data_IF_321533900401
#
_entry.id   IF_321533900401
#
_cell.length_a   1.000
_cell.length_b   1.000
_cell.length_c   1.000
_cell.angle_alpha   90.00
_cell.angle_beta   90.00
_cell.angle_gamma   90.00
#
_symmetry.space_group_name_H-M   'P 1'
#
loop_
_entity.id
_entity.type
_entity.pdbx_description
1 polymer ?
#
# COMPACT_ATOMS: atom_id res chain seq x y z
N UNK A 1 -75.11 -13.02 33.23
CA UNK A 1 -74.90 -12.92 31.83
C UNK A 1 -74.36 -11.70 31.48
N UNK A 2 -72.91 -11.81 30.60
CA UNK A 2 -72.39 -10.96 29.83
C UNK A 2 -72.31 -9.49 30.11
N UNK A 3 -70.93 -9.50 31.17
CA UNK A 3 -70.00 -8.40 30.90
C UNK A 3 -68.85 -9.03 30.61
N UNK A 4 -69.20 -8.67 28.94
CA UNK A 4 -67.35 -8.98 28.24
C UNK A 4 -67.48 -8.81 26.78
N UNK A 5 -67.67 -6.81 26.78
CA UNK A 5 -67.33 -6.11 25.66
C UNK A 5 -66.56 -5.04 26.02
N UNK A 6 -66.01 -5.24 27.17
CA UNK A 6 -64.88 -3.46 27.16
C UNK A 6 -63.53 -4.42 27.31
N UNK A 7 -63.06 -5.02 27.41
CA UNK A 7 -61.44 -5.92 27.39
C UNK A 7 -60.75 -5.84 25.77
N UNK A 8 -61.53 -6.11 24.97
CA UNK A 8 -61.33 -6.00 23.43
C UNK A 8 -60.30 -4.84 23.12
N UNK A 9 -61.09 -3.42 23.77
CA UNK A 9 -60.59 -2.32 22.70
C UNK A 9 -59.27 -1.70 23.42
N UNK A 10 -58.99 -2.33 24.88
CA UNK A 10 -57.75 -1.80 25.23
C UNK A 10 -56.46 -2.41 24.83
N UNK A 11 -56.49 -3.85 24.53
CA UNK A 11 -55.61 -4.60 24.50
C UNK A 11 -55.15 -4.43 22.62
N UNK A 12 -56.25 -3.76 21.90
CA UNK A 12 -55.81 -3.52 20.33
C UNK A 12 -55.18 -2.03 20.36
N UNK A 13 -54.91 -1.38 21.29
CA UNK A 13 -54.66 -0.19 21.67
C UNK A 13 -53.01 0.00 21.84
N UNK A 14 -52.33 -0.93 22.79
CA UNK A 14 -50.68 -0.88 22.72
C UNK A 14 -50.10 -1.98 21.87
N UNK A 15 -50.65 -2.60 20.80
CA UNK A 15 -50.14 -3.51 20.33
C UNK A 15 -49.34 -1.93 18.82
N UNK A 16 -49.92 -0.90 19.19
CA UNK A 16 -49.33 -0.18 18.21
C UNK A 16 -49.04 1.06 18.85
N UNK A 17 -47.91 0.83 20.06
CA UNK A 17 -46.82 1.61 20.10
C UNK A 17 -45.82 1.47 19.15
N UNK A 18 -45.85 2.32 17.82
CA UNK A 18 -45.06 2.87 17.01
C UNK A 18 -43.41 2.36 17.90
N UNK A 19 -43.32 1.27 17.08
CA UNK A 19 -41.82 0.90 16.53
C UNK A 19 -41.64 2.79 16.09
N UNK A 20 -41.22 3.56 16.92
CA UNK A 20 -40.39 4.72 15.99
C UNK A 20 -39.55 3.91 15.13
N UNK A 21 -39.83 4.02 13.29
CA UNK A 21 -38.26 4.29 12.66
C UNK A 21 -37.72 5.35 12.83
N UNK A 22 -36.73 4.94 13.79
CA UNK A 22 -35.84 5.83 13.83
C UNK A 22 -35.37 6.51 12.49
N UNK A 23 -36.11 7.34 12.23
CA UNK A 23 -35.50 7.89 10.70
C UNK A 23 -33.70 8.26 10.71
N UNK A 24 -33.18 7.66 9.62
CA UNK A 24 -31.64 7.56 9.50
C UNK A 24 -31.48 9.24 10.12
N UNK A 25 -30.31 9.03 11.23
CA UNK A 25 -29.78 10.10 11.82
C UNK A 25 -28.40 10.06 12.04
N UNK A 26 -27.57 10.09 11.61
CA UNK A 26 -26.17 10.47 11.44
C UNK A 26 -25.63 11.39 11.83
N UNK A 27 -24.56 11.71 12.35
CA UNK A 27 -23.85 12.69 12.75
C UNK A 27 -23.30 13.09 11.54
N UNK A 28 -22.88 14.15 10.81
CA UNK A 28 -22.07 14.97 9.85
C UNK A 28 -20.38 14.30 10.23
N UNK A 29 -19.80 13.94 9.66
CA UNK A 29 -17.80 13.47 10.07
C UNK A 29 -17.26 14.26 9.26
N UNK A 30 -16.17 14.34 9.72
CA UNK A 30 -14.84 14.93 8.70
C UNK A 30 -14.57 13.71 7.62
N UNK A 31 -13.95 14.60 6.78
CA UNK A 31 -13.32 13.27 5.18
C UNK A 31 -12.65 12.09 6.27
N UNK A 32 -11.65 12.60 7.25
CA UNK A 32 -10.77 11.86 7.96
C UNK A 32 -11.49 10.69 8.86
N UNK A 33 -12.78 10.83 9.75
CA UNK A 33 -13.10 10.01 10.55
C UNK A 33 -14.20 9.35 9.52
N UNK A 34 -14.59 9.44 8.79
CA UNK A 34 -15.64 8.48 7.68
C UNK A 34 -14.37 7.20 7.08
N UNK A 35 -12.70 8.17 6.68
CA UNK A 35 -11.69 6.78 6.19
C UNK A 35 -11.75 6.26 6.61
N UNK A 36 -10.95 6.43 8.38
CA UNK A 36 -10.72 5.99 9.65
C UNK A 36 -11.97 4.78 10.07
N UNK A 37 -13.14 4.97 9.85
CA UNK A 37 -14.28 4.25 10.33
C UNK A 37 -14.75 3.18 9.26
N UNK A 38 -14.13 2.88 8.16
CA UNK A 38 -14.57 2.38 7.05
C UNK A 38 -13.35 1.10 6.72
N UNK A 39 -14.04 0.45 6.30
CA UNK A 39 -12.93 -1.05 5.77
C UNK A 39 -12.37 -0.97 4.85
N UNK A 40 -13.30 -0.04 3.39
CA UNK A 40 -12.97 -0.03 2.60
C UNK A 40 -13.35 1.55 1.99
N UNK A 41 -12.13 1.74 1.12
CA UNK A 41 -12.68 3.12 0.45
C UNK A 41 -11.65 3.55 -1.03
N UNK A 42 -12.72 3.66 -1.67
CA UNK A 42 -12.61 3.91 -2.98
C UNK A 42 -13.03 5.07 -3.97
N UNK A 43 -12.76 5.37 -5.25
CA UNK A 43 -13.36 6.70 -6.28
C UNK A 43 -13.96 5.50 -7.26
N UNK A 44 -15.41 5.82 -7.59
CA UNK A 44 -15.69 5.04 -8.54
C UNK A 44 -17.11 5.47 -9.37
N UNK A 45 -17.10 5.19 -10.53
CA UNK A 45 -18.90 6.11 -11.00
C UNK A 45 -20.07 4.63 -10.50
N UNK A 46 -21.01 4.90 -10.07
CA UNK A 46 -22.02 4.29 -10.09
C UNK A 46 -22.50 3.85 -10.95
N UNK A 47 -23.10 2.01 -11.67
CA UNK A 47 -23.20 1.59 -13.30
C UNK A 47 -24.69 1.28 -13.09
N UNK A 48 -24.93 1.10 -11.93
CA UNK A 48 -26.28 0.09 -11.94
C UNK A 48 -26.54 0.02 -10.27
N UNK A 49 -27.87 0.31 -9.82
CA UNK A 49 -28.65 0.04 -9.06
C UNK A 49 -29.89 -0.84 -9.14
N UNK A 50 -29.64 -2.41 -8.41
CA UNK A 50 -30.40 -3.29 -8.62
C UNK A 50 -31.18 -3.40 -7.49
N UNK A 51 -32.90 -3.51 -7.49
CA UNK A 51 -33.74 -3.72 -6.49
C UNK A 51 -33.75 -5.16 -6.18
N UNK A 52 -34.39 -6.05 -5.32
CA UNK A 52 -34.70 -7.25 -4.67
C UNK A 52 -35.31 -7.90 -6.02
N UNK A 53 -35.11 -9.04 -6.61
CA UNK A 53 -35.89 -9.67 -7.61
C UNK A 53 -37.08 -10.36 -6.38
N UNK A 54 -37.79 -10.57 -6.54
CA UNK A 54 -38.54 -11.95 -6.22
C UNK A 54 -38.33 -13.28 -6.66
N UNK A 55 -37.13 -13.41 -7.34
CA UNK A 55 -36.89 -14.46 -7.42
C UNK A 55 -35.41 -14.65 -6.70
N UNK A 56 -35.22 -15.43 -5.73
CA UNK A 56 -34.41 -15.64 -4.98
C UNK A 56 -33.05 -16.44 -5.42
N UNK A 57 -32.30 -15.60 -6.25
CA UNK A 57 -30.71 -16.06 -6.75
C UNK A 57 -29.59 -15.60 -5.65
N UNK A 58 -28.50 -16.22 -5.67
CA UNK A 58 -27.06 -16.10 -4.94
C UNK A 58 -26.71 -14.38 -5.30
N UNK A 59 -27.16 -14.20 -6.31
CA UNK A 59 -26.70 -12.43 -6.84
C UNK A 59 -28.09 -11.31 -7.05
N UNK A 60 -29.07 -11.88 -5.88
CA UNK A 60 -30.25 -10.62 -5.92
C UNK A 60 -30.00 -9.66 -4.39
N UNK A 61 -30.48 -9.12 -4.62
CA UNK A 61 -30.35 -8.09 -3.38
C UNK A 61 -30.90 -8.49 -2.31
N UNK A 62 -30.90 -8.84 -0.59
CA UNK A 62 -31.23 -9.11 0.12
C UNK A 62 -32.72 -8.30 0.75
N UNK A 63 -33.75 -8.85 0.99
CA UNK A 63 -34.72 -8.06 1.48
C UNK A 63 -34.20 -6.50 2.41
N UNK A 64 -34.94 -5.40 1.46
CA UNK A 64 -35.16 -4.12 1.91
C UNK A 64 -33.96 -3.73 1.61
N UNK A 65 -33.13 -4.26 0.93
CA UNK A 65 -31.34 -3.99 0.29
C UNK A 65 -31.47 -3.65 -1.25
N UNK A 66 -30.75 -2.56 -1.96
CA UNK A 66 -30.62 -3.07 -2.88
C UNK A 66 -28.50 -3.02 -3.21
N UNK A 67 -28.62 -3.38 -4.48
CA UNK A 67 -27.36 -3.90 -4.66
C UNK A 67 -26.89 -2.72 -5.73
N UNK A 68 -25.59 -2.42 -5.62
CA UNK A 68 -24.93 -0.94 -5.89
C UNK A 68 -23.98 -1.54 -7.00
N UNK A 69 -23.56 -1.20 -7.69
CA UNK A 69 -22.57 -1.81 -8.95
C UNK A 69 -21.71 -0.13 -9.82
N UNK A 70 -20.46 -0.35 -9.47
CA UNK A 70 -19.74 0.38 -9.64
C UNK A 70 -18.48 0.22 -10.63
N UNK A 71 -18.33 1.19 -11.64
CA UNK A 71 -17.14 0.77 -12.62
C UNK A 71 -16.32 0.22 -12.08
N UNK A 72 -15.25 -0.46 -12.82
CA UNK A 72 -13.90 -1.35 -12.51
C UNK A 72 -13.07 -0.36 -11.53
N UNK A 73 -13.16 -0.68 -10.18
CA UNK A 73 -12.39 0.08 -8.95
C UNK A 73 -11.17 0.26 -9.51
N UNK A 74 -10.31 0.81 -10.25
CA UNK A 74 -9.29 0.69 -10.34
C UNK A 74 -8.08 0.95 -9.44
N UNK A 75 -8.56 1.75 -8.14
CA UNK A 75 -7.69 1.62 -7.27
C UNK A 75 -8.62 1.79 -6.12
N UNK A 76 -8.34 0.95 -4.33
CA UNK A 76 -8.51 0.99 -3.40
C UNK A 76 -8.02 2.09 -2.46
N UNK A 77 -8.46 2.42 -1.85
CA UNK A 77 -7.49 3.68 -1.54
C UNK A 77 -7.32 3.37 0.51
N UNK A 78 -8.15 2.30 0.86
CA UNK A 78 -8.24 1.80 2.05
C UNK A 78 -8.91 0.38 1.82
N UNK A 79 -8.43 -1.15 1.66
CA UNK A 79 -8.84 -2.20 1.94
C UNK A 79 -8.31 -3.16 2.80
N UNK A 80 -8.91 -4.08 2.93
CA UNK A 80 -8.38 -5.51 3.18
C UNK A 80 -6.80 -6.14 2.23
N UNK A 81 -5.88 -6.84 2.98
CA UNK A 81 -5.03 -6.95 1.94
C UNK A 81 -5.79 -8.05 0.97
N UNK A 82 -6.60 -8.77 1.47
CA UNK A 82 -6.76 -10.17 0.90
C UNK A 82 -8.06 -9.97 -0.55
N UNK A 83 -8.45 -8.60 -0.56
CA UNK A 83 -9.30 -7.75 -1.69
C UNK A 83 -7.88 -6.78 -2.19
N UNK A 84 -7.34 -6.49 -2.16
CA UNK A 84 -6.42 -5.72 -2.81
C UNK A 84 -5.77 -7.31 -4.20
N UNK A 85 -5.47 -8.23 -3.80
CA UNK A 85 -4.33 -9.03 -4.21
C UNK A 85 -5.58 -10.11 -5.17
N UNK A 86 -6.62 -9.93 -5.45
CA UNK A 86 -7.89 -10.37 -6.17
C UNK A 86 -9.28 -9.88 -6.48
N UNK A 87 -9.32 -9.32 -7.73
CA UNK A 87 -10.42 -8.13 -7.84
C UNK A 87 -11.53 -9.28 -8.03
N UNK A 88 -11.21 -10.43 -8.59
CA UNK A 88 -12.50 -11.35 -8.54
C UNK A 88 -13.27 -11.21 -6.67
N UNK A 89 -12.57 -11.02 -5.91
CA UNK A 89 -12.70 -11.18 -4.49
C UNK A 89 -13.51 -9.57 -3.98
N UNK A 90 -14.44 -8.98 -4.69
CA UNK A 90 -14.77 -8.14 -4.76
C UNK A 90 -16.23 -8.21 -4.13
N UNK A 91 -16.26 -7.36 -2.63
CA UNK A 91 -17.55 -7.73 -2.30
C UNK A 91 -18.85 -7.34 -2.79
N UNK A 92 -20.18 -7.94 -2.90
CA UNK A 92 -21.21 -7.38 -3.14
C UNK A 92 -21.84 -6.02 -2.52
N UNK A 93 -21.67 -4.59 -2.88
CA UNK A 93 -22.06 -3.27 -2.20
C UNK A 93 -23.90 -3.42 -2.09
N UNK A 94 -24.06 -3.62 -0.60
CA UNK A 94 -24.96 -3.26 -0.59
C UNK A 94 -25.93 -2.06 0.32
N UNK A 95 -26.75 -1.29 -0.29
CA UNK A 95 -27.39 -0.48 0.57
C UNK A 95 -28.86 -0.43 1.28
N UNK A 96 -29.56 0.37 1.76
CA UNK A 96 -30.98 0.01 2.17
C UNK A 96 -31.75 0.45 1.21
N UNK A 97 -33.13 0.08 0.65
CA UNK A 97 -34.05 0.40 -0.31
C UNK A 97 -34.32 2.38 0.13
N UNK A 98 -34.58 2.63 1.34
CA UNK A 98 -35.04 3.52 1.79
C UNK A 98 -34.51 4.44 2.66
N UNK A 99 -34.24 5.91 2.49
CA UNK A 99 -33.65 6.64 3.77
C UNK A 99 -33.83 6.84 4.50
N UNK A 100 -35.09 6.36 5.49
CA UNK A 100 -35.72 6.09 6.29
C UNK A 100 -34.71 5.21 7.33
N UNK A 101 -34.13 4.11 6.43
CA UNK A 101 -33.42 2.89 6.79
C UNK A 101 -31.87 3.25 6.30
N UNK A 102 -31.45 4.89 6.35
CA UNK A 102 -29.91 5.57 5.72
C UNK A 102 -29.72 4.73 4.22
N UNK A 103 -30.15 4.39 3.75
CA UNK A 103 -30.24 3.95 1.95
C UNK A 103 -29.54 5.03 1.30
N UNK A 104 -28.54 4.71 0.22
CA UNK A 104 -28.19 5.66 -0.42
C UNK A 104 -29.25 6.31 -1.79
N UNK A 105 -29.33 7.15 -1.56
CA UNK A 105 -30.06 7.36 -3.26
C UNK A 105 -29.21 7.58 -4.34
N UNK A 106 -29.19 6.36 -5.03
CA UNK A 106 -28.78 5.98 -6.23
C UNK A 106 -28.51 6.88 -7.26
N UNK A 107 -27.49 7.80 -7.60
CA UNK A 107 -27.49 8.78 -8.77
C UNK A 107 -26.66 7.71 -9.83
N UNK A 108 -27.12 7.26 -10.85
CA UNK A 108 -26.46 6.32 -12.25
C UNK A 108 -25.81 7.59 -12.91
N UNK A 109 -24.19 7.30 -12.92
CA UNK A 109 -23.01 7.57 -13.75
C UNK A 109 -22.61 8.88 -12.92
N UNK A 110 -23.08 9.25 -11.53
CA UNK A 110 -22.34 9.82 -10.75
C UNK A 110 -21.23 9.22 -10.13
N UNK A 111 -20.41 10.20 -10.23
CA UNK A 111 -18.75 9.51 -9.23
C UNK A 111 -18.66 9.77 -7.60
N UNK A 112 -18.74 8.79 -7.08
CA UNK A 112 -18.66 8.30 -6.02
C UNK A 112 -17.69 8.59 -5.51
N UNK A 113 -17.60 9.18 -3.67
CA UNK A 113 -16.65 8.43 -2.51
C UNK A 113 -17.06 7.15 -2.09
N UNK A 114 -16.32 6.16 -1.89
CA UNK A 114 -17.43 5.27 -1.63
C UNK A 114 -16.63 5.04 0.42
N UNK A 115 -17.74 4.75 1.11
CA UNK A 115 -16.73 4.46 2.14
C UNK A 115 -17.91 3.15 2.80
N UNK A 116 -16.82 2.24 2.60
CA UNK A 116 -17.42 0.61 2.60
C UNK A 116 -17.49 -0.05 4.08
N UNK A 117 -18.43 -0.73 4.45
CA UNK A 117 -18.00 -1.53 5.92
C UNK A 117 -18.46 -3.50 5.56
N UNK A 118 -17.28 -3.92 5.96
CA UNK A 118 -17.78 -5.51 5.36
C UNK A 118 -18.79 -6.01 6.46
N UNK A 119 -19.45 -6.69 5.97
CA UNK A 119 -20.65 -6.97 6.40
C UNK A 119 -20.41 -8.37 7.32
N UNK A 120 -19.96 -8.75 8.39
CA UNK A 120 -19.12 -9.99 9.16
C UNK A 120 -20.78 -11.04 9.31
N UNK A 121 -21.61 -10.30 9.14
CA UNK A 121 -22.68 -11.84 9.20
C UNK A 121 -23.21 -12.14 7.49
N UNK A 122 -22.42 -11.79 7.23
CA UNK A 122 -22.77 -11.74 5.45
C UNK A 122 -21.29 -11.93 4.69
N UNK A 123 -20.45 -13.25 4.69
CA UNK A 123 -19.06 -12.89 4.51
C UNK A 123 -19.34 -12.47 2.40
N UNK A 124 -18.42 -11.93 1.71
CA UNK A 124 -18.99 -11.30 0.77
C UNK A 124 -19.47 -10.41 0.55
N UNK A 125 -20.25 -9.38 1.54
CA UNK A 125 -20.59 -8.26 1.11
C UNK A 125 -19.99 -7.36 2.30
N UNK A 126 -20.49 -5.88 1.25
CA UNK A 126 -19.98 -4.99 1.76
C UNK A 126 -21.27 -3.43 2.33
N UNK A 127 -21.49 -2.96 2.96
CA UNK A 127 -22.52 -2.06 3.48
C UNK A 127 -21.98 -1.06 2.91
N UNK A 128 -22.88 0.18 2.53
CA UNK A 128 -22.68 1.66 1.97
C UNK A 128 -24.15 2.02 2.39
N UNK A 129 -23.86 3.08 2.78
CA UNK A 129 -25.05 3.89 3.16
C UNK A 129 -24.55 5.60 3.53
N UNK A 130 -25.64 6.32 4.03
CA UNK A 130 -25.58 7.64 4.06
C UNK A 130 -25.14 8.06 5.29
N UNK A 131 -24.84 7.14 6.30
CA UNK A 131 -23.77 7.13 7.51
C UNK A 131 -22.72 6.91 7.49
N UNK A 132 -22.23 5.94 6.55
CA UNK A 132 -20.62 5.55 6.04
C UNK A 132 -20.00 6.75 5.45
N UNK A 133 -20.89 8.22 4.77
CA UNK A 133 -20.31 9.25 4.34
C UNK A 133 -20.46 9.16 3.12
N UNK A 134 -20.90 7.85 2.73
CA UNK A 134 -20.72 7.80 0.65
C UNK A 134 -21.44 8.67 0.47
N UNK A 135 -21.30 9.26 -0.93
CA UNK A 135 -21.92 10.21 -1.92
C UNK A 135 -21.30 10.59 -3.05
N UNK A 136 -21.88 11.46 -4.23
CA UNK A 136 -21.27 11.63 -5.37
C UNK A 136 -20.36 12.98 -4.73
N UNK A 137 -19.75 12.75 -5.57
CA UNK A 137 -18.34 14.26 -5.56
C UNK A 137 -18.41 14.34 -6.48
N UNK A 138 -18.37 14.82 -7.65
CA UNK A 138 -18.90 14.93 -8.79
C UNK A 138 -20.07 15.27 -9.72
N UNK A 139 -20.14 16.26 -10.67
CA UNK A 139 -21.42 16.57 -11.60
C UNK A 139 -22.45 17.10 -10.62
N UNK A 140 -23.89 17.35 -10.99
CA UNK A 140 -24.78 17.85 -10.43
C UNK A 140 -25.17 17.92 -9.04
N UNK A 141 -24.71 16.27 -8.84
CA UNK A 141 -25.07 15.66 -7.49
C UNK A 141 -23.67 15.73 -6.02
N UNK A 142 -23.12 16.65 -6.81
CA UNK A 142 -21.68 16.82 -5.68
C UNK A 142 -21.81 17.34 -4.89
N UNK A 143 -21.84 16.55 -3.32
CA UNK A 143 -22.05 16.94 -1.91
C UNK A 143 -20.38 17.31 -1.25
N UNK A 144 -20.10 17.86 -0.69
CA UNK A 144 -18.92 18.47 0.35
C UNK A 144 -18.80 17.43 1.76
N UNK A 145 -17.64 17.48 2.55
CA UNK A 145 -17.82 16.94 3.32
C UNK A 145 -17.65 18.62 4.21
N UNK A 146 -18.02 18.32 5.76
CA UNK A 146 -17.66 19.54 6.71
C UNK A 146 -16.31 20.47 6.95
N UNK A 147 -15.50 19.10 6.19
CA UNK A 147 -13.54 20.40 6.27
C UNK A 147 -13.16 19.45 5.12
N UNK A 148 -14.57 19.40 3.61
CA UNK A 148 -13.21 19.15 2.68
C UNK A 148 -14.46 19.49 1.29
N UNK A 149 -14.67 20.45 0.31
CA UNK A 149 -15.20 20.71 -0.58
C UNK A 149 -15.20 19.18 -1.64
N UNK A 150 -16.15 19.31 -2.07
CA UNK A 150 -16.93 17.96 -3.27
C UNK A 150 -15.33 17.83 -4.10
N UNK A 151 -14.86 18.89 -4.74
CA UNK A 151 -13.75 19.12 -5.79
C UNK A 151 -12.72 18.65 -5.45
N UNK A 152 -12.23 18.45 -4.05
CA UNK A 152 -10.86 18.63 -3.22
C UNK A 152 -11.08 17.07 -2.47
N UNK A 153 -11.84 16.22 -2.27
CA UNK A 153 -12.17 14.73 -1.81
C UNK A 153 -11.00 14.40 -2.63
N UNK A 154 -10.92 14.17 -3.71
CA UNK A 154 -10.02 12.99 -3.71
C UNK A 154 -8.59 13.09 -3.64
N UNK A 155 -8.01 14.33 -3.83
CA UNK A 155 -6.79 14.62 -3.21
C UNK A 155 -6.19 15.02 -1.69
N UNK A 156 -6.97 14.93 -0.70
CA UNK A 156 -7.75 14.59 0.34
C UNK A 156 -7.42 13.22 0.54
N UNK A 157 -8.30 12.35 0.12
CA UNK A 157 -8.29 10.62 0.35
C UNK A 157 -7.13 9.92 -0.06
N UNK A 158 -6.38 10.90 -0.95
CA UNK A 158 -4.81 10.71 -1.56
C UNK A 158 -3.38 10.79 -0.21
N UNK A 159 -3.93 11.58 0.02
CA UNK A 159 -2.90 12.43 1.87
C UNK A 159 -3.58 11.81 2.29
N UNK A 160 -4.81 11.18 3.27
CA UNK A 160 -5.01 9.96 4.04
C UNK A 160 -4.31 9.07 4.10
N UNK A 161 -4.84 8.16 2.35
CA UNK A 161 -4.18 6.91 2.40
C UNK A 161 -2.39 7.24 1.99
N UNK A 162 -2.01 7.77 1.68
CA UNK A 162 -0.68 8.33 1.48
C UNK A 162 0.48 8.35 3.45
N UNK A 163 -0.78 8.76 4.08
CA UNK A 163 -0.49 9.17 5.19
C UNK A 163 -0.02 7.46 6.00
N UNK A 164 -1.14 6.71 5.76
CA UNK A 164 -1.20 5.61 6.35
C UNK A 164 0.11 4.28 6.12
N UNK A 165 -0.04 4.85 4.82
CA UNK A 165 1.37 4.22 4.17
C UNK A 165 3.00 4.67 4.44
N UNK A 166 2.67 6.22 4.84
CA UNK A 166 4.31 6.30 5.45
C UNK A 166 3.88 5.65 6.85
N UNK A 167 3.09 5.81 7.70
CA UNK A 167 3.64 5.59 8.66
C UNK A 167 3.60 4.20 9.01
N UNK A 168 2.99 2.88 8.04
CA UNK A 168 3.64 1.60 7.69
C UNK A 168 5.50 1.84 7.12
N UNK A 169 5.53 2.24 6.79
CA UNK A 169 7.15 2.88 5.75
C UNK A 169 7.96 3.01 7.55
N UNK A 170 7.44 4.06 7.92
CA UNK A 170 8.42 4.40 8.84
C UNK A 170 8.56 3.14 10.30
N UNK A 171 7.79 2.67 10.60
CA UNK A 171 7.83 1.50 11.15
C UNK A 171 8.73 0.24 10.78
N UNK A 172 9.04 0.11 9.83
CA UNK A 172 9.76 -0.73 8.52
C UNK A 172 10.98 -0.26 8.16
N UNK A 173 11.12 1.02 8.46
CA UNK A 173 12.93 1.57 7.79
C UNK A 173 14.03 0.93 8.42
N UNK A 174 14.61 0.38 7.80
CA UNK A 174 15.93 -0.37 8.22
C UNK A 174 16.93 0.30 8.62
N UNK A 175 17.48 0.01 9.59
CA UNK A 175 18.61 1.08 10.22
C UNK A 175 20.07 0.27 10.05
N UNK A 176 20.86 0.67 9.02
CA UNK A 176 22.63 0.00 8.69
C UNK A 176 22.94 0.01 9.74
N UNK A 177 22.95 0.85 10.25
CA UNK A 177 23.93 0.95 12.27
C UNK A 177 22.69 -0.18 13.24
N UNK A 178 21.52 -1.12 13.10
CA UNK A 178 21.05 -2.18 13.66
C UNK A 178 21.46 -3.13 13.23
N UNK A 179 22.20 -3.97 14.29
CA UNK A 179 22.90 -5.24 14.02
C UNK A 179 21.64 -6.39 14.11
N UNK A 180 20.46 -5.92 14.25
CA UNK A 180 19.44 -6.85 14.26
C UNK A 180 18.62 -6.69 12.82
N UNK A 181 19.02 -5.79 11.97
CA UNK A 181 18.33 -5.23 10.55
C UNK A 181 18.39 -6.40 9.67
N UNK A 182 17.26 -6.85 9.08
CA UNK A 182 17.55 -8.03 8.20
C UNK A 182 16.85 -7.67 6.65
N UNK A 183 16.95 -6.23 6.45
CA UNK A 183 16.57 -5.68 5.28
C UNK A 183 17.74 -4.78 4.71
N UNK A 184 17.65 -5.12 3.40
CA UNK A 184 19.04 -4.48 2.59
C UNK A 184 19.04 -3.11 2.63
N UNK A 185 20.76 -2.60 3.06
CA UNK A 185 20.79 -1.42 3.02
C UNK A 185 22.02 -0.81 2.66
N UNK A 186 22.09 -1.74 1.49
CA UNK A 186 23.68 -1.99 0.53
C UNK A 186 24.11 -2.82 0.15
N UNK A 187 25.35 -2.78 -1.20
CA UNK A 187 25.78 -3.86 -1.28
C UNK A 187 27.43 -3.77 -1.44
N UNK A 188 27.80 -5.17 -0.94
CA UNK A 188 29.73 -5.23 -0.86
C UNK A 188 30.51 -6.02 -2.06
N UNK A 189 30.85 -5.31 -2.50
CA UNK A 189 32.13 -6.32 -3.70
C UNK A 189 33.22 -6.76 -2.67
N UNK A 190 33.76 -8.42 -3.47
CA UNK A 190 34.29 -8.92 -2.47
C UNK A 190 35.30 -8.96 -3.48
N UNK A 191 36.00 -8.02 -4.09
CA UNK A 191 37.52 -7.88 -4.88
C UNK A 191 38.71 -9.61 -3.84
N UNK A 192 38.45 -9.85 -3.38
CA UNK A 192 39.66 -10.56 -2.82
C UNK A 192 38.99 -11.92 -3.04
N UNK A 193 37.60 -12.11 -3.59
CA UNK A 193 37.17 -13.90 -4.33
C UNK A 193 36.98 -13.75 -5.51
N UNK A 194 37.35 -12.35 -6.51
CA UNK A 194 38.01 -12.33 -7.71
C UNK A 194 39.20 -12.99 -8.16
N UNK A 195 40.03 -12.57 -7.12
CA UNK A 195 41.41 -12.83 -7.22
C UNK A 195 41.35 -14.37 -6.61
N UNK A 196 40.73 -15.20 -6.59
CA UNK A 196 40.79 -16.44 -5.69
C UNK A 196 41.20 -17.17 -4.50
N UNK A 197 41.31 -15.86 -3.35
CA UNK A 197 41.32 -15.80 -2.17
C UNK A 197 39.69 -16.29 -1.39
N UNK A 198 39.93 -15.87 -0.40
CA UNK A 198 38.40 -16.37 0.43
C UNK A 198 38.86 -15.33 1.65
N UNK A 199 37.08 -14.95 2.36
CA UNK A 199 36.80 -14.30 3.31
C UNK A 199 36.58 -14.78 4.79
N UNK A 200 36.39 -14.76 5.75
CA UNK A 200 36.13 -14.72 6.77
C UNK A 200 34.79 -14.59 7.39
N UNK A 201 33.98 -15.54 7.76
CA UNK A 201 33.02 -14.86 8.60
C UNK A 201 33.09 -15.52 9.70
N UNK A 202 31.64 -14.40 10.67
CA UNK A 202 31.59 -14.29 12.25
C UNK A 202 30.54 -14.21 12.18
N UNK A 203 29.97 -15.17 13.32
CA UNK A 203 29.31 -14.97 14.12
C UNK A 203 28.43 -13.63 14.63
N UNK A 204 29.31 -13.15 15.05
CA UNK A 204 29.16 -11.55 15.81
C UNK A 204 30.32 -10.30 15.22
N UNK A 205 30.56 -9.04 15.32
CA UNK A 205 31.06 -8.52 14.75
C UNK A 205 32.34 -8.92 16.44
N UNK A 206 33.60 -7.78 15.97
CA UNK A 206 34.74 -8.24 17.00
C UNK A 206 35.00 -9.91 17.83
N UNK A 207 34.62 -10.86 17.42
CA UNK A 207 34.81 -12.50 17.75
C UNK A 207 36.20 -12.65 16.72
N UNK A 208 37.04 -12.50 17.40
CA UNK A 208 38.53 -12.93 16.71
C UNK A 208 38.49 -14.27 16.73
N UNK A 209 38.10 -14.94 17.91
CA UNK A 209 37.91 -16.52 18.52
C UNK A 209 36.48 -16.98 18.29
N UNK A 210 35.15 -16.24 17.46
CA UNK A 210 33.71 -17.35 17.26
C UNK A 210 33.94 -17.65 15.81
N UNK A 211 35.15 -18.33 15.31
CA UNK A 211 35.20 -19.19 14.11
C UNK A 211 34.36 -20.38 14.49
N UNK A 212 33.32 -20.55 13.72
CA UNK A 212 32.46 -21.80 13.63
C UNK A 212 33.57 -23.08 13.47
N UNK A 213 32.88 -24.84 14.20
CA UNK A 213 33.96 -25.69 13.22
C UNK A 213 33.33 -25.95 11.88
N UNK A 214 32.43 -25.33 11.20
CA UNK A 214 31.96 -25.46 9.70
C UNK A 214 32.79 -24.45 9.12
N UNK A 215 33.27 -24.59 7.84
CA UNK A 215 34.11 -24.14 7.13
C UNK A 215 34.25 -22.36 7.40
N UNK A 216 34.29 -21.74 7.65
CA UNK A 216 34.01 -20.29 7.89
C UNK A 216 34.72 -19.07 6.99
N UNK A 217 34.91 -19.78 6.04
CA UNK A 217 35.30 -18.78 4.41
C UNK A 217 34.24 -19.04 3.62
N UNK A 218 34.25 -17.60 2.83
CA UNK A 218 33.17 -18.02 1.72
C UNK A 218 34.84 -17.76 0.65
N UNK A 219 34.21 -18.71 -0.69
CA UNK A 219 34.49 -18.68 -1.99
C UNK A 219 34.68 -18.30 -2.77
N UNK A 220 33.16 -18.83 -2.85
CA UNK A 220 32.57 -18.45 -3.95
C UNK A 220 30.94 -17.38 -4.04
N UNK A 221 30.87 -16.47 -4.51
CA UNK A 221 29.69 -15.70 -4.51
C UNK A 221 27.96 -16.52 -5.05
N UNK A 222 27.78 -16.96 -5.94
CA UNK A 222 26.60 -17.49 -6.39
C UNK A 222 25.87 -18.48 -5.40
N UNK A 223 26.88 -19.47 -5.11
CA UNK A 223 26.14 -21.00 -4.57
C UNK A 223 26.42 -20.16 -2.26
N UNK A 224 27.13 -19.70 -2.10
CA UNK A 224 26.94 -18.73 -1.01
C UNK A 224 26.44 -17.86 -0.54
N UNK A 225 26.21 -16.93 -1.11
CA UNK A 225 25.59 -15.70 -0.73
C UNK A 225 24.49 -14.99 -1.24
N UNK A 226 23.89 -14.67 -0.58
CA UNK A 226 22.49 -13.94 -1.56
C UNK A 226 23.06 -12.19 -1.89
N UNK A 227 23.19 -12.23 -3.31
CA UNK A 227 24.13 -11.61 -3.91
C UNK A 227 23.24 -10.87 -5.06
N UNK A 228 23.71 -9.52 -5.84
CA UNK A 228 22.86 -8.74 -7.08
C UNK A 228 24.48 -8.45 -7.33
N UNK A 229 24.05 -8.17 -9.20
CA UNK A 229 24.89 -7.25 -10.06
C UNK A 229 25.12 -5.94 -9.47
N UNK A 230 25.93 -5.34 -9.39
CA UNK A 230 26.19 -3.86 -8.98
C UNK A 230 26.70 -3.35 -10.21
N UNK A 231 27.53 -4.00 -11.23
CA UNK A 231 28.19 -3.34 -12.43
C UNK A 231 28.20 -4.85 -13.76
N UNK A 232 28.10 -4.69 -14.94
CA UNK A 232 28.07 -5.72 -15.64
C UNK A 232 29.30 -6.74 -15.12
N UNK A 233 28.30 -7.75 -14.98
CA UNK A 233 29.59 -9.48 -14.01
C UNK A 233 30.16 -9.25 -13.21
N UNK A 234 30.02 -7.74 -12.40
CA UNK A 234 29.97 -7.66 -11.11
C UNK A 234 29.51 -7.90 -9.99
N UNK A 235 29.56 -9.48 -9.53
CA UNK A 235 29.04 -9.66 -8.26
C UNK A 235 29.37 -9.02 -7.06
N UNK A 236 27.67 -8.73 -6.43
CA UNK A 236 28.04 -8.04 -5.30
C UNK A 236 26.97 -8.03 -3.76
N UNK A 237 27.57 -8.58 -2.40
CA UNK A 237 26.88 -9.40 -1.66
C UNK A 237 25.79 -8.57 -1.09
N UNK A 238 24.54 -8.92 -0.81
CA UNK A 238 23.55 -8.17 0.35
C UNK A 238 24.01 -7.63 1.36
N UNK A 239 23.99 -6.53 1.79
CA UNK A 239 24.51 -5.82 2.88
C UNK A 239 23.42 -5.79 4.00
N UNK A 240 23.24 -5.81 5.07
CA UNK A 240 21.74 -5.87 6.02
C UNK A 240 22.08 -5.29 7.68
N UNK A 241 23.57 -4.59 7.60
CA UNK A 241 24.42 -4.00 8.71
C UNK A 241 25.37 -3.61 8.49
N UNK A 242 25.99 -2.03 9.77
CA UNK A 242 27.07 -2.04 9.08
C UNK A 242 27.20 -1.48 10.26
N UNK A 243 28.59 -1.81 11.45
CA UNK A 243 29.44 -1.52 12.79
C UNK A 243 30.48 -1.76 12.65
N UNK A 244 31.08 -0.71 12.51
CA UNK A 244 32.68 -0.59 13.51
C UNK A 244 33.48 -1.31 12.26
N UNK A 245 33.15 -1.03 11.03
CA UNK A 245 34.54 -1.92 9.88
C UNK A 245 33.68 -3.06 9.61
N UNK A 246 32.59 -3.70 10.73
CA UNK A 246 31.71 -4.80 9.86
C UNK A 246 30.85 -5.23 9.22
N UNK A 247 30.73 -5.80 8.36
CA UNK A 247 28.96 -6.02 7.33
C UNK A 247 28.27 -7.07 7.69
N UNK A 248 27.31 -7.03 8.22
CA UNK A 248 26.44 -8.21 7.89
C UNK A 248 25.64 -8.69 6.68
N UNK A 249 25.95 -9.44 6.24
CA UNK A 249 25.60 -10.58 4.83
C UNK A 249 25.07 -11.70 5.08
N UNK A 250 24.28 -11.95 4.22
CA UNK A 250 23.37 -13.47 4.18
C UNK A 250 24.29 -14.31 3.68
N UNK A 251 24.73 -15.56 4.45
CA UNK A 251 24.76 -16.91 3.95
C UNK A 251 23.94 -17.88 3.55
N UNK A 252 23.93 -18.71 2.65
CA UNK A 252 23.00 -19.34 2.16
C UNK A 252 22.92 -20.85 3.24
N UNK A 253 22.37 -21.29 3.68
CA UNK A 253 22.39 -22.42 4.49
C UNK A 253 23.00 -22.48 6.02
N UNK A 254 22.97 -21.05 5.93
CA UNK A 254 24.45 -20.43 7.24
C UNK A 254 23.39 -19.13 8.11
N UNK A 255 22.58 -18.78 7.49
CA UNK A 255 21.87 -17.49 7.72
C UNK A 255 22.92 -16.02 8.28
N UNK A 256 22.66 -15.49 8.81
CA UNK A 256 23.25 -13.92 9.16
C UNK A 256 24.59 -14.20 9.13
N UNK A 257 25.62 -13.67 8.74
CA UNK A 257 27.48 -13.73 9.19
C UNK A 257 27.80 -12.12 8.88
N UNK A 258 28.57 -12.14 9.65
CA UNK A 258 29.70 -10.79 9.96
C UNK A 258 30.90 -10.81 9.02
N UNK A 259 31.14 -10.10 8.19
CA UNK A 259 32.46 -10.30 7.50
C UNK A 259 33.46 -8.44 7.73
N UNK A 260 34.36 -8.29 7.75
CA UNK A 260 35.32 -7.30 7.87
C UNK A 260 35.22 -6.39 6.69
N UNK A 261 35.08 -5.73 6.47
CA UNK A 261 35.15 -4.76 5.47
C UNK A 261 36.61 -4.60 4.56
N UNK A 262 37.89 -4.35 5.53
CA UNK A 262 38.93 -4.73 5.39
C UNK A 262 39.33 -5.34 4.56
N UNK A 263 39.21 -6.65 4.43
CA UNK A 263 38.95 -8.68 3.75
C UNK A 263 38.41 -8.90 3.12
N UNK A 264 37.17 -7.79 3.18
CA UNK A 264 36.34 -7.89 1.83
C UNK A 264 36.41 -6.64 0.55
N UNK A 265 36.31 -5.29 0.74
CA UNK A 265 36.07 -4.91 -0.61
C UNK A 265 35.25 -3.70 -0.37
N UNK A 266 34.88 -2.58 -1.24
CA UNK A 266 34.12 -1.52 -1.17
C UNK A 266 32.64 -1.67 -0.78
N UNK A 267 32.03 -1.23 0.00
CA UNK A 267 30.65 -1.05 0.45
C UNK A 267 29.51 -0.26 -0.04
N UNK A 268 28.92 -0.21 -0.83
CA UNK A 268 28.26 0.68 -1.40
C UNK A 268 26.69 1.11 -0.80
N UNK A 269 26.23 1.86 -0.13
CA UNK A 269 25.37 2.06 0.93
C UNK A 269 24.36 2.55 -0.44
N UNK A 270 23.02 1.72 -0.06
CA UNK A 270 22.18 1.73 -0.97
C UNK A 270 21.44 3.43 -0.89
N UNK A 271 21.52 4.71 -0.40
CA UNK A 271 21.41 5.58 -0.33
C UNK A 271 22.17 6.32 -1.74
N UNK A 272 23.04 5.91 -2.05
CA UNK A 272 24.23 6.23 -3.43
C UNK A 272 23.47 5.47 -4.11
N UNK A 273 23.21 4.08 -4.43
CA UNK A 273 23.38 2.83 -5.98
C UNK A 273 22.35 3.58 -6.61
N UNK A 274 21.04 3.76 -6.41
CA UNK A 274 20.93 4.12 -7.60
C UNK A 274 20.96 5.51 -8.39
N UNK A 275 21.76 6.44 -7.60
CA UNK A 275 21.82 7.98 -8.13
C UNK A 275 22.50 8.04 -9.31
N UNK A 276 22.08 8.54 -10.44
CA UNK A 276 22.39 8.94 -11.90
C UNK A 276 22.48 7.31 -12.82
N UNK A 277 21.88 5.94 -12.34
CA UNK A 277 22.06 5.00 -12.88
C UNK A 277 20.24 4.68 -13.04
N UNK A 278 20.32 3.42 -14.50
CA UNK A 278 19.24 3.48 -15.21
C UNK A 278 18.35 2.69 -14.14
N UNK A 279 17.55 3.26 -13.64
CA UNK A 279 16.47 2.87 -12.15
C UNK A 279 15.35 2.57 -12.54
N UNK A 280 14.81 1.75 -11.87
CA UNK A 280 12.95 1.45 -11.60
C UNK A 280 12.48 1.55 -10.35
N UNK A 281 11.28 1.55 -10.11
CA UNK A 281 10.70 1.66 -9.41
C UNK A 281 9.76 0.06 -9.47
N UNK A 282 9.89 -0.79 -8.19
CA UNK A 282 9.52 -2.12 -8.56
C UNK A 282 7.86 -2.16 -8.03
N UNK A 283 7.41 -3.54 -7.62
CA UNK A 283 6.16 -3.79 -6.69
C UNK A 283 6.30 -3.05 -5.17
N UNK A 284 7.03 -2.78 -4.98
CA UNK A 284 6.52 -2.38 -3.21
C UNK A 284 7.09 -0.65 -3.12
N UNK A 285 6.67 -0.16 -4.24
CA UNK A 285 6.13 1.32 -4.31
C UNK A 285 4.97 1.53 -4.50
N UNK A 286 4.20 2.19 -3.36
CA UNK A 286 2.96 1.90 -3.19
C UNK A 286 2.11 3.43 -3.70
N UNK A 287 2.68 3.47 -5.00
CA UNK A 287 2.49 4.45 -5.97
C UNK A 287 2.13 6.42 -5.91
N UNK A 288 3.09 6.90 -4.39
CA UNK A 288 2.77 7.81 -4.54
C UNK A 288 3.94 8.75 -4.51
N UNK A 289 4.40 10.12 -4.96
CA UNK A 289 5.07 11.09 -5.02
C UNK A 289 4.77 12.52 -4.02
N UNK A 290 5.95 12.71 -3.47
CA UNK A 290 5.55 13.85 -2.43
C UNK A 290 6.26 15.13 -3.58
N UNK A 291 6.26 16.07 -2.80
CA UNK A 291 6.66 17.45 -3.84
C UNK A 291 7.94 17.62 -2.55
N UNK A 292 7.93 17.00 -0.94
CA UNK A 292 9.32 17.03 -0.41
C UNK A 292 9.39 16.03 0.84
N UNK A 293 10.09 15.67 0.76
CA UNK A 293 10.69 14.27 1.53
C UNK A 293 9.67 14.24 2.83
N UNK A 294 8.57 13.21 3.16
CA UNK A 294 7.51 13.18 3.46
C UNK A 294 6.74 14.17 3.97
N UNK A 295 7.10 15.40 3.45
CA UNK A 295 6.14 16.86 3.30
C UNK A 295 5.40 17.44 2.22
N UNK A 296 4.16 18.15 2.42
CA UNK A 296 3.55 18.45 1.36
C UNK A 296 1.85 17.36 1.15
N UNK A 297 1.18 17.65 -0.08
CA UNK A 297 0.25 16.61 -0.91
C UNK A 297 1.07 16.14 -1.72
N UNK A 298 1.41 14.35 -1.38
CA UNK A 298 1.77 13.66 -2.30
C UNK A 298 0.50 13.64 -3.11
N UNK A 299 1.00 13.66 -4.61
CA UNK A 299 0.20 12.84 -5.34
C UNK A 299 0.33 11.20 -5.96
N UNK A 300 -1.05 10.79 -6.21
CA UNK A 300 -0.96 9.30 -7.05
C UNK A 300 -0.12 9.45 -8.04
N UNK A 301 0.86 8.70 -8.59
CA UNK A 301 1.36 8.19 -9.97
C UNK A 301 0.90 6.90 -10.13
N UNK A 302 0.36 7.02 -11.47
CA UNK A 302 0.00 5.18 -11.47
C UNK A 302 1.08 5.02 -12.73
N UNK A 303 1.99 4.17 -12.06
CA UNK A 303 3.34 3.25 -13.04
C UNK A 303 2.45 2.21 -13.63
N UNK A 304 2.33 1.52 -14.99
CA UNK A 304 1.48 1.45 -16.13
C UNK A 304 1.51 -0.21 -15.30
N UNK A 305 0.99 -0.76 -15.72
CA UNK A 305 0.48 -2.53 -15.08
C UNK A 305 1.97 -3.58 -15.43
N UNK A 306 2.93 -2.81 -15.64
CA UNK A 306 4.60 -3.69 -15.60
C UNK A 306 4.65 -3.58 -13.93
N UNK A 307 5.77 -4.91 -13.80
CA UNK A 307 6.39 -5.18 -12.71
C UNK A 307 7.13 -4.11 -12.14
N UNK A 308 7.99 -2.86 -13.36
CA UNK A 308 8.92 -2.20 -13.20
C UNK A 308 8.29 -1.33 -13.65
N UNK A 309 8.81 0.10 -13.33
CA UNK A 309 8.48 1.33 -14.18
C UNK A 309 10.19 1.99 -14.14
N UNK A 310 10.24 2.80 -15.11
CA UNK A 310 11.47 2.95 -15.55
C UNK A 310 11.83 4.78 -14.78
N UNK A 311 12.91 4.86 -14.28
CA UNK A 311 12.68 6.20 -13.43
C UNK A 311 14.37 6.95 -13.74
N UNK A 312 14.51 8.09 -13.30
CA UNK A 312 15.69 9.13 -12.74
C UNK A 312 16.12 8.51 -11.40
N UNK A 313 17.02 8.47 -10.79
CA UNK A 313 17.27 8.96 -9.47
C UNK A 313 18.06 10.10 -9.65
N UNK A 314 17.50 11.18 -8.78
CA UNK A 314 18.48 12.16 -8.95
C UNK A 314 19.23 12.49 -7.22
N UNK A 315 19.03 12.40 -6.57
CA UNK A 315 19.14 13.01 -5.37
C UNK A 315 18.99 12.09 -4.43
N UNK A 316 19.49 11.62 -3.34
CA UNK A 316 19.10 10.49 -1.87
C UNK A 316 18.74 11.67 -0.43
N UNK A 317 17.90 11.53 0.42
CA UNK A 317 17.91 12.49 1.98
C UNK A 317 17.66 11.30 2.92
N UNK A 318 18.17 11.51 4.07
CA UNK A 318 18.05 10.81 4.85
C UNK A 318 16.53 12.27 5.72
N UNK A 319 15.26 11.89 6.44
CA UNK A 319 14.46 12.61 6.91
C UNK A 319 13.49 11.86 7.98
N UNK A 320 14.16 11.69 9.29
CA UNK A 320 13.28 11.03 10.52
C UNK A 320 13.41 9.58 10.65
N UNK A 321 14.65 9.36 9.93
CA UNK A 321 15.43 7.97 10.15
C UNK A 321 14.89 7.31 8.67
N UNK A 322 14.28 8.06 8.08
CA UNK A 322 13.48 7.41 6.32
C UNK A 322 14.65 7.75 5.58
N UNK A 323 14.54 6.95 4.31
CA UNK A 323 15.71 6.90 3.22
C UNK A 323 15.01 7.70 1.95
N UNK A 324 15.01 8.84 1.67
CA UNK A 324 14.02 9.18 0.54
C UNK A 324 14.87 9.25 -0.47
N UNK A 325 14.34 9.14 -2.17
CA UNK A 325 14.90 9.49 -3.12
C UNK A 325 14.12 10.42 -3.96
N UNK A 326 15.11 11.37 -4.69
CA UNK A 326 14.12 12.43 -5.59
C UNK A 326 14.11 11.48 -6.60
N UNK A 327 13.08 11.61 -7.64
CA UNK A 327 13.02 10.45 -8.55
C UNK A 327 12.01 11.39 -9.97
N UNK A 328 12.29 11.17 -10.96
CA UNK A 328 11.39 11.69 -12.27
C UNK A 328 11.36 10.23 -13.32
N UNK A 329 9.98 10.42 -12.82
CA UNK A 329 9.65 9.26 -14.05
C UNK A 329 9.05 9.43 -15.25
N UNK A 330 9.54 7.94 -16.10
CA UNK A 330 9.82 8.01 -17.63
C UNK A 330 8.48 7.42 -17.97
N UNK A 331 8.17 8.11 -19.42
CA UNK A 331 7.42 7.83 -19.92
C UNK A 331 7.01 6.18 -20.53
N UNK A 332 8.43 5.79 -20.27
CA UNK A 332 8.95 4.27 -20.88
C UNK A 332 10.44 4.23 -20.75
N UNK A 333 10.94 3.11 -20.64
CA UNK A 333 12.28 2.81 -20.25
C UNK A 333 13.45 3.17 -21.57
N UNK A 334 14.12 4.22 -21.31
CA UNK A 334 15.54 4.62 -22.07
C UNK A 334 15.89 3.47 -23.19
N UNK A 335 15.56 2.37 -23.26
CA UNK A 335 16.13 0.84 -23.60
C UNK A 335 15.07 0.42 -24.43
N UNK A 336 13.88 0.92 -24.31
CA UNK A 336 13.08 0.69 -25.71
C UNK A 336 12.71 1.25 -26.70
N UNK A 337 13.00 2.62 -26.72
CA UNK A 337 12.40 3.81 -27.68
C UNK A 337 13.63 4.19 -28.13
N UNK A 338 13.75 5.04 -29.30
CA UNK A 338 14.76 5.73 -30.12
C UNK A 338 14.65 6.69 -29.91
N UNK A 339 13.20 7.93 -29.20
CA UNK A 339 13.53 8.94 -28.37
C UNK A 339 13.90 9.17 -27.15
N UNK A 340 14.33 10.27 -26.46
CA UNK A 340 14.16 10.24 -24.91
C UNK A 340 12.87 10.29 -24.37
N UNK A 341 12.51 9.60 -23.63
CA UNK A 341 11.61 9.13 -22.82
C UNK A 341 11.02 10.19 -22.41
N UNK A 342 10.01 10.72 -22.24
CA UNK A 342 9.31 12.53 -21.20
C UNK A 342 8.94 12.09 -20.05
N UNK A 343 9.35 12.80 -19.29
CA UNK A 343 9.01 13.16 -17.70
C UNK A 343 7.59 13.01 -17.67
N UNK A 344 6.70 11.71 -16.70
CA UNK A 344 5.39 11.82 -16.12
C UNK A 344 5.40 12.80 -15.09
N UNK A 345 6.42 12.16 -14.31
CA UNK A 345 5.75 12.93 -12.87
C UNK A 345 7.34 13.26 -12.21
N UNK A 346 7.81 13.96 -11.28
CA UNK A 346 9.00 14.15 -10.51
C UNK A 346 8.84 14.65 -9.39
N UNK A 347 9.77 13.96 -8.03
CA UNK A 347 9.37 14.24 -6.94
C UNK A 347 10.32 13.43 -5.73
N UNK A 348 9.58 13.56 -4.76
CA UNK A 348 10.08 12.46 -3.56
C UNK A 348 9.59 11.58 -3.16
N UNK A 349 10.28 9.86 -3.16
CA UNK A 349 9.48 8.70 -2.72
C UNK A 349 10.38 8.23 -1.56
N UNK A 350 9.28 7.69 -0.78
CA UNK A 350 10.44 6.12 0.23
C UNK A 350 11.35 5.27 -0.67
N UNK A 351 12.37 5.18 -0.60
CA UNK A 351 13.44 4.17 -0.91
C UNK A 351 13.31 2.71 -0.66
N UNK A 352 12.19 2.40 0.42
CA UNK A 352 11.85 1.58 0.91
C UNK A 352 10.28 1.07 0.96
N UNK A 353 9.38 -0.03 0.45
CA UNK A 353 8.49 0.25 0.26
C UNK A 353 8.02 -0.17 1.86
N UNK A 354 6.25 -0.53 1.72
CA UNK A 354 5.71 -0.51 3.19
C UNK A 354 6.48 -2.13 3.84
N UNK A 355 6.82 -2.76 2.94
CA UNK A 355 7.09 -4.02 3.75
C UNK A 355 8.45 -3.99 4.19
N UNK A 356 9.36 -2.94 4.09
CA UNK A 356 10.62 -2.52 4.39
C UNK A 356 11.65 -3.39 3.15
N UNK A 357 11.19 -3.86 2.52
CA UNK A 357 11.79 -4.12 1.16
C UNK A 357 12.22 -2.81 -0.09
N UNK A 358 13.25 -2.76 -0.69
CA UNK A 358 14.07 -1.49 -1.57
C UNK A 358 12.54 -1.81 -2.96
N UNK A 359 11.86 -0.50 -2.82
CA UNK A 359 11.29 -0.03 -3.93
C UNK A 359 11.82 0.30 -4.83
N UNK A 360 13.05 1.46 -4.99
CA UNK A 360 14.14 1.38 -6.40
C UNK A 360 14.97 0.79 -6.36
N UNK A 361 15.10 0.36 -7.24
CA UNK A 361 16.47 -0.56 -8.02
C UNK A 361 17.34 -0.38 -9.24
N UNK A 362 17.85 -0.48 -9.39
CA UNK A 362 18.98 -0.45 -10.82
C UNK A 362 19.30 -1.60 -11.69
N UNK A 363 19.10 -1.27 -12.82
CA UNK A 363 19.91 -2.33 -14.00
C UNK A 363 21.56 -2.45 -14.05
N UNK A 364 21.88 -3.07 -13.46
CA UNK A 364 23.48 -3.28 -12.94
C UNK A 364 24.30 -3.31 -14.49
N UNK A 365 23.29 -3.62 -15.66
CA UNK A 365 24.19 -3.97 -17.28
C UNK A 365 23.45 -2.25 -18.05
N UNK A 366 22.61 -1.71 -17.34
CA UNK A 366 22.07 -0.29 -18.43
C UNK A 366 21.16 -1.27 -19.19
N UNK A 367 21.32 -0.10 -20.47
CA UNK A 367 20.37 -1.17 -21.68
C UNK A 367 22.00 -1.39 -22.50
#
# INVERSE_FOLDING_TARGET
MYSKAIAAAYLLGMLLVSNAALACRCSEQTLQQYFDNSDMVFVATLTSAELPSHELSADSAPPGQQILRFSAVNRYLKAPAELTGNPAATPRFVTATTSAQCGLAPHLGARYVVFAQIDSRHPGTAIIDSCNGSRPIAGEFAQSFIDTPAANVTQQLDALAAADILAKISQRQPSSSNPLNETLVGLLTLESLEQGGSIKTFQRPDSSEDIPAEDPRIVHYSDELISREISAETPAAEVYAQLDGWLKVHRQGLGFRWVQEAEAGPFWPYDTLPIRRLSYLNTEWDGYIWPDPGAGLPWYAKAGDHSEHAIVVHDSQRIGGSLWFKVELLSESPCEGIDPPRSLAAGWIPAYGSSGKPAVWFYSRGC
#
